data_IF_188497346263
#
_entry.id   IF_188497346263
#
_cell.length_a   1.000
_cell.length_b   1.000
_cell.length_c   1.000
_cell.angle_alpha   90.00
_cell.angle_beta   90.00
_cell.angle_gamma   90.00
#
_symmetry.space_group_name_H-M   'P 1'
#
loop_
_entity.id
_entity.type
_entity.pdbx_description
1 polymer ?
#
# COMPACT_ATOMS: atom_id res chain seq x y z
N UNK A 1 -13.50 13.30 -21.96
CA UNK A 1 -11.84 12.53 -21.93
C UNK A 1 -11.95 12.28 -20.56
N UNK A 2 -11.05 13.66 -19.87
CA UNK A 2 -10.41 13.23 -18.71
C UNK A 2 -11.64 12.20 -17.22
N UNK A 3 -12.45 13.26 -17.12
CA UNK A 3 -13.15 12.61 -16.13
C UNK A 3 -14.02 10.93 -16.84
N UNK A 4 -13.74 10.52 -17.76
CA UNK A 4 -14.24 8.70 -18.11
C UNK A 4 -12.38 8.24 -17.46
N UNK A 5 -11.84 8.83 -18.32
CA UNK A 5 -10.21 7.75 -17.85
C UNK A 5 -9.63 7.40 -16.10
N UNK A 6 -10.66 9.23 -15.55
CA UNK A 6 -10.24 9.09 -14.02
C UNK A 6 -11.34 7.72 -13.40
N UNK A 7 -12.57 7.72 -14.01
CA UNK A 7 -13.70 6.62 -13.32
C UNK A 7 -12.87 5.15 -13.65
N UNK A 8 -12.22 5.25 -15.05
CA UNK A 8 -11.55 3.83 -15.35
C UNK A 8 -10.00 3.29 -14.52
N UNK A 9 -9.33 4.83 -14.10
CA UNK A 9 -8.19 4.10 -13.37
C UNK A 9 -8.46 3.95 -12.17
N UNK A 10 -9.73 4.25 -11.46
CA UNK A 10 -10.20 4.23 -10.11
C UNK A 10 -10.86 2.72 -10.29
N UNK A 11 -11.69 2.75 -11.30
CA UNK A 11 -12.19 0.93 -11.38
C UNK A 11 -10.64 0.01 -11.48
N UNK A 12 -10.29 0.37 -12.02
CA UNK A 12 -8.52 -0.53 -12.72
C UNK A 12 -8.36 -0.64 -11.06
N UNK A 13 -7.94 0.44 -10.46
CA UNK A 13 -7.11 0.58 -8.79
C UNK A 13 -8.55 -1.03 -8.08
N UNK A 14 -9.40 -0.64 -8.05
CA UNK A 14 -10.47 -1.27 -7.02
C UNK A 14 -10.34 -2.98 -7.62
N UNK A 15 -10.62 -2.71 -9.09
CA UNK A 15 -10.23 -4.23 -9.33
C UNK A 15 -8.98 -4.98 -9.29
N UNK A 16 -7.72 -4.02 -9.01
CA UNK A 16 -6.23 -4.39 -8.92
C UNK A 16 -6.42 -5.38 -6.94
N UNK A 17 -7.06 -3.96 -6.22
CA UNK A 17 -7.16 -4.86 -5.18
C UNK A 17 -7.56 -5.73 -4.72
N UNK A 18 -9.02 -5.87 -5.46
CA UNK A 18 -9.64 -6.88 -5.26
C UNK A 18 -9.51 -8.26 -6.03
N UNK A 19 -8.28 -8.07 -6.70
CA UNK A 19 -7.83 -9.27 -7.45
C UNK A 19 -6.81 -9.89 -6.39
N UNK A 20 -6.08 -8.75 -5.79
CA UNK A 20 -5.07 -9.72 -4.39
C UNK A 20 -5.69 -10.25 -3.25
N UNK A 21 -7.03 -9.35 -2.92
CA UNK A 21 -7.58 -10.11 -2.09
C UNK A 21 -8.04 -11.30 -2.49
N UNK A 22 -7.99 -12.11 -3.35
CA UNK A 22 -8.57 -13.40 -4.14
C UNK A 22 -7.32 -13.95 -4.05
N UNK A 23 -6.38 -13.69 -4.64
CA UNK A 23 -4.87 -14.36 -4.84
C UNK A 23 -3.96 -13.46 -4.88
N UNK A 24 -2.56 -13.87 -4.06
CA UNK A 24 -1.26 -13.30 -3.93
C UNK A 24 -0.51 -14.42 -4.91
N UNK A 25 0.17 -13.24 -6.28
CA UNK A 25 0.90 -14.58 -6.97
C UNK A 25 1.87 -14.51 -6.25
N UNK A 26 2.70 -15.94 -5.81
CA UNK A 26 3.96 -15.87 -5.22
C UNK A 26 5.10 -15.64 -5.85
N UNK A 27 5.23 -15.52 -7.14
CA UNK A 27 6.15 -14.51 -7.98
C UNK A 27 5.90 -12.67 -7.71
N UNK A 28 4.90 -12.39 -7.33
CA UNK A 28 4.90 -10.80 -7.36
C UNK A 28 5.19 -10.38 -5.90
N UNK A 29 5.04 -11.78 -4.46
CA UNK A 29 5.43 -11.37 -3.17
C UNK A 29 6.65 -11.27 -3.71
N UNK A 30 7.41 -12.63 -3.85
CA UNK A 30 8.58 -12.50 -3.43
C UNK A 30 9.36 -11.23 -4.36
N UNK A 31 9.04 -10.78 -5.49
CA UNK A 31 9.74 -9.34 -5.97
C UNK A 31 9.08 -8.72 -5.36
N UNK A 32 7.96 -8.20 -4.82
CA UNK A 32 7.84 -7.30 -3.91
C UNK A 32 9.59 -7.51 -2.51
N UNK A 33 9.26 -8.72 -2.15
CA UNK A 33 10.14 -9.05 -0.93
C UNK A 33 11.31 -8.39 -1.18
N UNK A 34 11.73 -8.67 -2.58
CA UNK A 34 13.16 -8.29 -2.91
C UNK A 34 13.64 -7.20 -2.93
N UNK A 35 13.00 -6.51 -3.41
CA UNK A 35 12.78 -4.98 -3.58
C UNK A 35 12.51 -3.93 -1.84
N UNK A 36 12.05 -4.26 -1.64
CA UNK A 36 11.73 -4.30 0.21
C UNK A 36 13.24 -4.22 0.43
N UNK A 37 13.81 -5.30 0.74
CA UNK A 37 15.23 -5.98 1.32
C UNK A 37 16.11 -4.98 0.78
N UNK A 38 16.44 -5.19 -0.78
CA UNK A 38 17.27 -4.11 -1.07
C UNK A 38 16.90 -2.72 -0.97
N UNK A 39 15.60 -2.12 -0.79
CA UNK A 39 15.83 -0.56 -0.10
C UNK A 39 16.33 -0.39 1.09
N UNK A 40 15.71 -1.45 2.22
CA UNK A 40 16.46 -0.96 3.48
C UNK A 40 17.56 -1.58 3.76
N UNK A 41 18.43 -2.51 3.23
CA UNK A 41 19.81 -2.68 2.79
C UNK A 41 20.65 -1.53 2.66
N UNK A 42 20.04 -0.40 1.64
CA UNK A 42 20.56 1.42 1.66
C UNK A 42 20.26 2.17 2.76
N UNK A 43 18.99 1.77 3.51
CA UNK A 43 18.91 3.17 4.43
C UNK A 43 19.02 2.87 6.05
N UNK A 44 20.54 2.91 6.30
CA UNK A 44 21.36 2.40 7.24
C UNK A 44 22.55 3.28 7.46
N UNK A 45 23.26 3.52 6.37
CA UNK A 45 24.22 4.18 6.28
C UNK A 45 24.44 5.54 6.85
N UNK A 46 23.22 6.58 6.73
CA UNK A 46 23.64 7.70 8.03
C UNK A 46 22.90 7.20 9.41
N UNK A 47 23.78 8.31 10.41
CA UNK A 47 23.30 8.22 11.47
C UNK A 47 21.58 9.14 11.85
N UNK A 48 21.35 9.73 10.56
CA UNK A 48 20.21 10.39 10.34
C UNK A 48 19.21 9.24 10.15
N UNK A 49 19.22 8.86 9.22
CA UNK A 49 18.32 7.89 9.20
C UNK A 49 17.92 6.66 9.99
N UNK A 50 19.15 6.62 10.53
CA UNK A 50 18.75 5.27 11.76
C UNK A 50 18.41 6.17 12.87
N UNK A 51 18.63 7.47 12.92
CA UNK A 51 17.69 8.14 14.30
C UNK A 51 15.92 8.47 14.05
N UNK A 52 15.60 8.68 12.35
CA UNK A 52 14.50 8.63 11.95
C UNK A 52 13.61 7.51 12.04
N UNK A 53 14.79 6.07 11.53
CA UNK A 53 13.69 4.81 11.93
C UNK A 53 13.20 4.70 12.96
N UNK A 54 14.21 5.06 14.03
CA UNK A 54 13.70 4.40 15.99
C UNK A 54 12.65 5.39 15.96
N UNK A 55 12.71 6.75 16.04
CA UNK A 55 11.69 7.67 16.16
C UNK A 55 10.64 7.00 15.56
N UNK A 56 10.81 7.19 14.14
CA UNK A 56 9.13 6.69 13.71
C UNK A 56 8.84 5.33 13.93
N UNK A 57 9.40 4.20 14.66
CA UNK A 57 9.00 3.17 14.78
C UNK A 57 8.24 3.42 16.71
N UNK A 58 9.32 4.40 17.46
CA UNK A 58 8.51 4.75 18.67
C UNK A 58 7.27 5.82 18.32
N UNK A 59 6.75 6.45 17.41
CA UNK A 59 6.03 6.80 16.90
C UNK A 59 4.69 6.22 16.67
N UNK A 60 4.99 5.07 15.91
CA UNK A 60 3.92 3.64 15.27
C UNK A 60 3.79 3.04 16.50
N UNK A 61 4.28 3.32 18.01
CA UNK A 61 4.04 2.49 19.27
C UNK A 61 5.19 0.55 18.94
N UNK A 62 6.10 1.07 18.30
CA UNK A 62 6.74 -0.26 17.79
C UNK A 62 8.00 -0.46 19.18
N UNK A 63 8.41 -1.16 19.69
CA UNK A 63 9.97 -1.54 20.50
C UNK A 63 10.77 -0.82 18.98
N UNK A 64 12.30 -0.45 20.13
CA UNK A 64 13.29 0.04 18.83
C UNK A 64 14.22 -1.14 17.99
N UNK A 65 13.83 -2.58 18.59
CA UNK A 65 14.71 -3.58 18.21
C UNK A 65 13.97 -3.96 16.92
N UNK A 66 12.34 -3.59 16.56
CA UNK A 66 11.71 -3.67 15.26
C UNK A 66 12.23 -3.49 14.17
N UNK A 67 13.21 -2.06 14.47
CA UNK A 67 14.42 -1.75 13.27
C UNK A 67 14.97 -2.52 13.01
N UNK A 68 15.92 -3.40 13.82
CA UNK A 68 16.93 -4.28 13.12
C UNK A 68 16.31 -5.58 12.90
N UNK A 69 15.11 -6.00 13.44
CA UNK A 69 14.16 -6.65 13.28
C UNK A 69 14.09 -7.22 11.71
N UNK A 70 13.32 -5.95 10.90
CA UNK A 70 12.62 -5.43 10.23
C UNK A 70 12.86 -6.54 8.75
N UNK A 71 14.00 -6.64 8.37
CA UNK A 71 14.26 -7.94 7.24
C UNK A 71 13.68 -9.34 7.63
N UNK A 72 14.05 -10.02 9.09
CA UNK A 72 13.22 -11.23 9.74
C UNK A 72 11.97 -10.95 9.35
N UNK A 73 11.00 -9.65 10.00
CA UNK A 73 10.01 -9.72 9.42
C UNK A 73 9.35 -9.31 8.47
N UNK A 74 10.17 -8.75 7.01
CA UNK A 74 9.49 -9.42 5.85
C UNK A 74 9.81 -10.15 5.55
N UNK A 75 10.66 -11.65 5.86
CA UNK A 75 10.82 -13.01 5.40
C UNK A 75 9.32 -13.68 6.21
N UNK A 76 9.00 -13.32 6.91
CA UNK A 76 7.64 -13.52 7.85
C UNK A 76 6.48 -13.38 6.99
N UNK A 77 6.49 -12.69 6.12
CA UNK A 77 5.33 -11.96 5.38
C UNK A 77 4.82 -13.46 4.47
N UNK A 78 3.34 -13.96 4.62
CA UNK A 78 3.28 -14.54 3.52
C UNK A 78 2.16 -13.94 2.41
N UNK A 79 1.43 -14.97 1.65
CA UNK A 79 0.63 -15.06 0.71
C UNK A 79 -0.71 -14.57 1.28
N UNK A 80 -1.15 -15.37 2.36
CA UNK A 80 -2.39 -15.19 2.91
C UNK A 80 -2.59 -13.89 3.82
N UNK A 81 -1.48 -13.82 4.72
CA UNK A 81 -0.99 -12.47 5.43
C UNK A 81 -1.45 -11.06 4.71
N UNK A 82 -1.13 -11.19 3.28
CA UNK A 82 -1.08 -10.02 2.44
C UNK A 82 -2.57 -10.11 1.87
N UNK A 83 -3.36 -11.51 1.93
CA UNK A 83 -4.66 -11.75 1.24
C UNK A 83 -5.74 -10.52 2.12
N UNK A 84 -5.61 -11.03 3.94
CA UNK A 84 -6.30 -10.82 4.86
C UNK A 84 -6.12 -8.58 4.93
N UNK A 85 -4.71 -8.09 4.60
CA UNK A 85 -4.63 -6.69 4.54
C UNK A 85 -5.01 -6.43 3.45
N UNK A 86 -5.29 -6.96 2.07
CA UNK A 86 -5.85 -6.80 0.75
C UNK A 86 -7.20 -6.37 0.90
N UNK A 87 -7.84 -7.64 1.10
CA UNK A 87 -9.52 -7.50 1.54
C UNK A 87 -9.65 -6.06 2.53
N UNK A 88 -9.13 -5.98 3.69
CA UNK A 88 -9.27 -4.41 4.64
C UNK A 88 -8.42 -3.54 3.44
N UNK A 89 -8.34 -3.46 2.75
CA UNK A 89 -7.45 -1.88 1.85
C UNK A 89 -9.04 -1.80 0.91
N UNK A 90 -9.69 -2.82 0.38
CA UNK A 90 -10.79 -2.35 -0.26
C UNK A 90 -11.62 -1.41 0.16
N UNK A 91 -12.30 -2.04 1.49
CA UNK A 91 -13.24 -1.22 2.44
C UNK A 91 -12.80 0.07 2.74
N UNK A 92 -11.73 0.25 3.16
CA UNK A 92 -11.00 1.28 3.77
C UNK A 92 -10.67 2.15 2.26
N UNK A 93 -10.76 2.35 1.31
CA UNK A 93 -10.32 2.85 -0.25
C UNK A 93 -10.79 3.81 -0.08
N UNK A 94 -10.09 5.18 0.28
CA UNK A 94 -10.18 7.03 0.48
C UNK A 94 -9.94 7.47 -0.98
N UNK A 95 -10.55 8.15 -1.91
CA UNK A 95 -10.53 8.66 -2.97
C UNK A 95 -10.63 9.61 -3.04
N UNK A 96 -9.91 10.89 -3.52
CA UNK A 96 -9.76 12.48 -3.79
C UNK A 96 -9.79 12.70 -5.12
N UNK A 97 -10.61 13.93 -5.37
CA UNK A 97 -10.51 13.73 -6.90
C UNK A 97 -10.48 15.02 -6.92
N UNK A 98 -9.41 15.74 -7.65
CA UNK A 98 -9.39 17.20 -8.24
C UNK A 98 -9.79 17.69 -9.47
N UNK A 99 -10.78 18.19 -10.03
CA UNK A 99 -11.17 18.38 -11.18
C UNK A 99 -12.35 19.52 -10.87
N UNK A 100 -13.01 20.55 -12.08
CA UNK A 100 -13.66 21.29 -12.12
C UNK A 100 -15.11 20.24 -11.40
N UNK A 101 -15.79 21.48 -10.63
CA UNK A 101 -16.75 20.85 -10.34
C UNK A 101 -17.94 20.01 -10.97
N UNK A 102 -18.32 20.90 -12.08
CA UNK A 102 -19.69 19.59 -12.55
C UNK A 102 -18.90 18.53 -13.52
N UNK A 103 -17.74 18.22 -13.95
CA UNK A 103 -16.97 16.73 -14.00
C UNK A 103 -16.74 15.95 -13.05
N UNK A 104 -16.41 16.35 -11.71
CA UNK A 104 -16.11 15.61 -10.40
C UNK A 104 -17.22 15.06 -9.76
N UNK A 105 -18.70 15.99 -10.03
CA UNK A 105 -19.99 15.71 -9.06
C UNK A 105 -20.47 14.16 -9.73
N UNK A 106 -20.28 14.05 -11.18
CA UNK A 106 -21.01 12.72 -11.88
C UNK A 106 -20.28 12.09 -11.51
N UNK A 107 -18.73 11.75 -10.96
CA UNK A 107 -17.75 10.66 -11.22
C UNK A 107 -18.04 9.93 -9.34
N UNK A 108 -18.24 10.99 -8.84
CA UNK A 108 -18.39 11.09 -7.21
C UNK A 108 -19.75 10.11 -7.14
N UNK A 109 -20.73 10.48 -7.90
CA UNK A 109 -21.96 10.00 -8.16
C UNK A 109 -21.76 8.47 -8.16
N UNK A 110 -21.23 8.01 -9.51
CA UNK A 110 -20.78 6.64 -10.16
C UNK A 110 -20.32 5.90 -8.96
N UNK A 111 -18.92 6.55 -8.16
CA UNK A 111 -18.61 5.50 -7.31
C UNK A 111 -19.29 5.48 -5.95
N UNK A 112 -20.33 6.07 -5.56
CA UNK A 112 -20.68 6.34 -4.28
C UNK A 112 -22.01 4.90 -4.36
N UNK A 113 -22.50 4.95 -5.29
CA UNK A 113 -23.26 3.54 -5.60
C UNK A 113 -22.30 2.22 -5.30
N UNK A 114 -23.15 1.05 -4.73
CA UNK A 114 -22.35 -0.04 -4.30
C UNK A 114 -22.51 -0.98 -5.55
#
# INVERSE_FOLDING_TARGET
>A
MDAQLMGEGISTVKQLLASFAKDVPAHALERARRGMLASQAVSFISSEAWVNALLTARVRGFEPDTVTRRPALLQTVTAESLRKEFEGCSQRLVVSITADEGKARPVIQAMSQP
#
